data_IF_239019098818
#
_entry.id   IF_239019098818
#
_cell.length_a   1.000
_cell.length_b   1.000
_cell.length_c   1.000
_cell.angle_alpha   90.00
_cell.angle_beta   90.00
_cell.angle_gamma   90.00
#
_symmetry.space_group_name_H-M   'P 1'
#
loop_
_entity.id
_entity.type
_entity.pdbx_description
1 polymer ?
#
# COMPACT_ATOMS: atom_id res chain seq x y z
N UNK A 1 13.09 60.38 -4.57
CA UNK A 1 13.05 62.05 -4.85
C UNK A 1 11.95 62.25 -3.89
N UNK A 2 11.13 62.76 -2.78
CA UNK A 2 10.09 62.94 -1.90
C UNK A 2 9.03 63.86 -2.92
N UNK A 3 7.60 63.64 -2.31
CA UNK A 3 6.68 65.04 -2.24
C UNK A 3 5.17 64.13 -3.29
N UNK A 4 3.96 64.55 -2.65
CA UNK A 4 3.42 65.24 -1.35
C UNK A 4 1.86 65.12 -1.14
N UNK A 5 1.53 64.74 -0.19
CA UNK A 5 -0.18 64.95 0.18
C UNK A 5 -0.17 66.20 0.64
N UNK A 6 -1.53 66.68 1.06
CA UNK A 6 -2.95 66.20 1.69
C UNK A 6 -4.02 66.44 0.79
N UNK A 7 -5.10 66.28 1.37
CA UNK A 7 -5.62 66.75 2.73
C UNK A 7 -7.21 66.36 3.22
N UNK A 8 -8.05 65.96 4.14
CA UNK A 8 -9.33 66.29 4.73
C UNK A 8 -10.75 66.59 4.01
N UNK A 9 -11.48 66.61 4.45
CA UNK A 9 -12.12 66.01 5.60
C UNK A 9 -13.88 65.95 5.69
N UNK A 10 -14.66 65.10 6.72
CA UNK A 10 -15.80 65.41 7.26
C UNK A 10 -17.12 65.76 6.37
N UNK A 11 -18.39 65.26 6.98
CA UNK A 11 -18.58 64.42 7.78
C UNK A 11 -20.55 64.41 7.64
N UNK A 12 -21.41 63.94 8.73
CA UNK A 12 -22.63 63.67 9.01
C UNK A 12 -23.78 62.12 8.19
N UNK A 13 -23.10 60.78 9.15
CA UNK A 13 -24.62 60.80 10.03
C UNK A 13 -25.89 61.05 9.26
N UNK A 14 -26.73 59.80 8.90
CA UNK A 14 -27.72 59.53 9.69
C UNK A 14 -28.07 58.39 9.83
N UNK A 15 -28.84 58.13 11.65
CA UNK A 15 -29.14 57.12 12.01
C UNK A 15 -30.25 56.30 11.94
N UNK A 16 -30.40 54.70 12.03
CA UNK A 16 -31.56 54.31 12.22
C UNK A 16 -30.85 53.17 13.49
N UNK A 17 -31.60 53.41 14.86
CA UNK A 17 -31.56 52.32 15.72
C UNK A 17 -33.14 51.42 14.82
N UNK A 18 -32.83 50.10 15.07
CA UNK A 18 -33.32 48.96 15.93
C UNK A 18 -32.62 48.24 16.51
N UNK A 19 -32.84 47.29 17.55
CA UNK A 19 -32.32 46.63 18.22
C UNK A 19 -33.11 44.92 18.74
N UNK A 20 -32.10 44.19 19.15
CA UNK A 20 -32.58 42.99 19.83
C UNK A 20 -32.90 41.47 18.70
N UNK A 21 -32.15 40.82 18.30
CA UNK A 21 -32.10 39.28 19.13
C UNK A 21 -30.99 38.68 19.41
N UNK A 22 -31.00 38.11 20.33
CA UNK A 22 -29.46 37.62 21.03
C UNK A 22 -29.31 35.89 20.04
N UNK A 23 -28.56 36.10 19.28
CA UNK A 23 -28.05 34.37 18.91
C UNK A 23 -27.17 33.71 19.82
N UNK A 24 -27.49 33.13 20.60
CA UNK A 24 -26.78 32.54 21.76
C UNK A 24 -25.49 31.52 21.19
N UNK A 25 -24.49 31.38 21.83
CA UNK A 25 -23.24 30.72 22.29
C UNK A 25 -23.09 29.73 20.83
N UNK A 26 -22.25 29.94 19.76
CA UNK A 26 -21.54 28.76 19.15
C UNK A 26 -20.74 27.63 20.20
N UNK A 27 -22.11 26.75 20.28
CA UNK A 27 -21.34 25.34 21.06
C UNK A 27 -20.46 24.76 20.39
N UNK A 28 -19.09 24.92 20.71
CA UNK A 28 -17.80 23.97 19.88
C UNK A 28 -17.89 22.99 20.86
N UNK A 29 -18.95 21.74 20.02
CA UNK A 29 -18.81 20.68 20.20
C UNK A 29 -17.25 20.02 20.12
N UNK A 30 -16.11 20.62 20.35
CA UNK A 30 -15.09 19.66 20.60
C UNK A 30 -14.99 18.05 21.57
N UNK A 31 -15.70 17.46 20.74
CA UNK A 31 -15.58 16.06 21.06
C UNK A 31 -13.95 15.87 21.42
N UNK A 32 -13.64 15.45 22.80
CA UNK A 32 -12.28 14.99 22.71
C UNK A 32 -11.43 14.35 21.42
N UNK A 33 -10.56 14.60 20.71
CA UNK A 33 -10.00 13.58 20.06
C UNK A 33 -9.45 12.11 20.40
N UNK A 34 -10.12 10.90 20.22
CA UNK A 34 -10.24 9.68 21.00
C UNK A 34 -8.58 9.40 20.74
N UNK A 35 -8.30 8.69 22.38
CA UNK A 35 -6.85 8.45 22.42
C UNK A 35 -6.39 6.75 22.36
N UNK A 36 -5.49 6.53 22.51
CA UNK A 36 -5.41 4.56 22.22
C UNK A 36 -6.07 3.88 23.05
N UNK A 37 -6.12 4.36 24.24
CA UNK A 37 -6.96 3.98 25.51
C UNK A 37 -8.04 3.61 25.55
N UNK A 38 -8.57 4.64 24.66
CA UNK A 38 -9.93 4.98 24.61
C UNK A 38 -10.34 3.88 23.66
N UNK A 39 -10.01 3.63 22.45
CA UNK A 39 -9.50 2.60 21.81
C UNK A 39 -9.46 1.02 22.40
N UNK A 40 -8.96 0.82 23.41
CA UNK A 40 -8.23 -0.07 24.20
C UNK A 40 -9.43 -0.88 24.90
N UNK A 41 -9.87 0.09 25.35
CA UNK A 41 -11.43 0.18 26.24
C UNK A 41 -12.90 -0.52 25.57
N UNK A 42 -12.76 0.12 24.05
CA UNK A 42 -13.65 -0.15 23.38
C UNK A 42 -13.51 -1.99 22.77
N UNK A 43 -12.01 -2.24 22.64
CA UNK A 43 -11.76 -3.15 21.76
C UNK A 43 -11.86 -4.39 23.18
N UNK A 44 -11.59 -4.16 24.48
CA UNK A 44 -11.81 -5.02 25.23
C UNK A 44 -13.32 -5.69 25.73
N UNK A 45 -13.80 -4.90 25.11
CA UNK A 45 -15.30 -5.55 24.77
C UNK A 45 -15.73 -6.42 24.21
N UNK A 46 -14.91 -6.32 23.24
CA UNK A 46 -14.75 -7.39 21.79
C UNK A 46 -14.26 -8.85 22.04
N UNK A 47 -12.89 -8.85 23.14
CA UNK A 47 -12.42 -9.36 23.74
C UNK A 47 -12.87 -10.21 24.56
N UNK A 48 -14.30 -10.36 25.09
CA UNK A 48 -14.82 -10.79 25.93
C UNK A 48 -15.90 -12.10 24.65
N UNK A 49 -16.09 -11.39 23.94
CA UNK A 49 -17.00 -12.19 22.73
C UNK A 49 -16.27 -12.93 22.10
N UNK A 50 -14.73 -12.50 21.79
CA UNK A 50 -14.14 -13.74 20.89
C UNK A 50 -13.32 -14.63 21.42
N UNK A 51 -13.20 -15.85 20.33
CA UNK A 51 -13.04 -17.02 20.41
C UNK A 51 -11.65 -16.96 21.74
N UNK A 52 -11.40 -18.17 22.11
CA UNK A 52 -10.05 -18.08 23.24
C UNK A 52 -8.66 -18.21 22.57
N UNK A 53 -8.48 -18.69 21.35
CA UNK A 53 -7.06 -18.09 20.85
C UNK A 53 -7.20 -17.02 21.01
N UNK A 54 -7.84 -15.97 20.31
CA UNK A 54 -7.73 -14.43 20.35
C UNK A 54 -7.97 -14.31 21.34
N UNK A 55 -8.97 -14.24 22.87
CA UNK A 55 -9.38 -13.28 23.69
C UNK A 55 -8.17 -12.92 24.75
N UNK A 56 -7.34 -14.10 24.66
CA UNK A 56 -6.67 -13.69 26.01
C UNK A 56 -5.25 -12.98 25.39
N UNK A 57 -4.33 -13.42 23.94
CA UNK A 57 -3.86 -12.12 22.96
C UNK A 57 -4.28 -10.68 23.18
N UNK A 58 -5.34 -10.81 22.99
CA UNK A 58 -6.30 -9.58 22.50
C UNK A 58 -6.43 -8.64 24.03
N UNK A 59 -6.48 -9.10 24.84
CA UNK A 59 -6.25 -8.82 26.30
C UNK A 59 -5.48 -8.21 26.82
N UNK A 60 -4.24 -8.74 26.26
CA UNK A 60 -3.33 -8.11 26.84
C UNK A 60 -2.54 -6.74 25.69
N UNK A 61 -3.18 -7.10 24.86
CA UNK A 61 -2.76 -5.99 23.83
C UNK A 61 -3.79 -5.20 24.08
N UNK A 62 -5.14 -4.81 24.53
CA UNK A 62 -5.82 -3.51 25.19
C UNK A 62 -5.21 -3.18 26.12
N UNK A 63 -4.89 -3.75 27.34
CA UNK A 63 -4.22 -3.24 28.78
C UNK A 63 -3.14 -2.34 28.26
N UNK A 64 -2.46 -3.11 27.22
CA UNK A 64 -1.20 -2.26 26.64
C UNK A 64 -1.35 -0.69 26.20
N UNK A 65 -2.61 -1.03 25.44
CA UNK A 65 -3.13 0.37 24.52
C UNK A 65 -3.56 1.12 25.96
N UNK A 66 -4.37 0.65 26.83
CA UNK A 66 -4.66 1.47 28.18
C UNK A 66 -3.97 1.91 29.48
N UNK A 67 -2.88 1.72 29.19
CA UNK A 67 -1.58 2.24 29.74
C UNK A 67 -0.86 2.93 29.44
N UNK A 68 -1.11 3.35 27.87
CA UNK A 68 -0.31 4.07 26.97
C UNK A 68 -0.71 5.42 26.96
N UNK A 69 0.51 6.62 27.21
CA UNK A 69 0.32 7.81 27.81
C UNK A 69 1.11 8.53 26.53
N UNK A 70 0.61 10.10 26.29
CA UNK A 70 1.04 10.69 25.32
C UNK A 70 2.45 10.88 25.50
N UNK A 71 2.83 10.98 26.53
CA UNK A 71 4.59 11.06 26.69
C UNK A 71 5.49 9.76 26.24
N UNK A 72 5.18 8.18 26.06
CA UNK A 72 5.42 7.47 25.34
C UNK A 72 6.02 7.61 23.91
N UNK A 73 6.76 6.71 23.87
CA UNK A 73 7.90 6.59 22.72
C UNK A 73 6.83 6.27 21.27
N UNK A 74 7.33 6.14 19.92
CA UNK A 74 6.43 5.71 19.12
C UNK A 74 7.02 4.22 18.35
N UNK A 75 8.15 3.81 19.27
CA UNK A 75 8.35 1.96 19.43
C UNK A 75 6.78 1.53 20.41
N UNK A 76 6.69 1.70 21.20
CA UNK A 76 5.48 1.39 21.75
C UNK A 76 4.48 1.31 21.03
N UNK A 77 4.01 1.73 20.49
CA UNK A 77 2.30 2.16 19.28
C UNK A 77 3.06 0.73 18.26
N UNK A 78 4.79 0.98 17.47
CA UNK A 78 5.13 0.18 16.43
C UNK A 78 5.13 -1.78 17.70
N UNK A 79 5.48 -2.06 18.76
CA UNK A 79 5.33 -3.16 19.32
C UNK A 79 3.91 -3.73 19.38
N UNK A 80 2.69 -2.76 19.86
CA UNK A 80 0.95 -3.27 19.44
C UNK A 80 0.92 -3.24 18.09
N UNK A 81 0.99 -2.47 17.27
CA UNK A 81 0.66 -3.23 15.89
C UNK A 81 1.85 -4.20 15.49
N UNK A 82 3.24 -4.51 15.93
CA UNK A 82 3.28 -6.12 15.62
C UNK A 82 2.42 -6.97 16.36
N UNK A 83 2.54 -6.72 17.95
CA UNK A 83 1.53 -8.04 18.35
C UNK A 83 0.40 -8.19 17.63
N UNK A 84 -0.59 -7.32 17.13
CA UNK A 84 -1.71 -7.23 16.52
C UNK A 84 -1.17 -8.06 15.38
N UNK A 85 -1.01 -7.38 14.54
CA UNK A 85 -0.32 -8.17 13.22
C UNK A 85 -0.04 -9.61 13.39
N UNK A 86 0.72 -10.18 14.40
CA UNK A 86 1.40 -11.64 14.66
C UNK A 86 0.12 -12.55 14.87
N UNK A 87 -1.25 -11.60 15.97
CA UNK A 87 -2.20 -12.18 16.35
C UNK A 87 -3.27 -12.64 15.01
N UNK A 88 -3.20 -11.47 13.90
CA UNK A 88 -4.07 -11.62 12.61
C UNK A 88 -3.52 -13.00 11.86
N UNK A 89 -1.84 -13.11 11.74
CA UNK A 89 -1.18 -13.86 10.56
C UNK A 89 -1.58 -15.38 11.12
N UNK A 90 -1.87 -15.43 12.87
CA UNK A 90 -1.62 -16.87 13.35
C UNK A 90 -3.18 -17.32 13.33
N UNK A 91 -4.33 -16.60 13.25
CA UNK A 91 -5.61 -17.10 12.86
C UNK A 91 -5.52 -17.01 11.31
N UNK A 92 -5.11 -16.06 10.44
CA UNK A 92 -5.47 -16.45 8.81
C UNK A 92 -4.48 -17.77 8.64
N UNK A 93 -3.11 -18.10 9.47
CA UNK A 93 -2.73 -19.44 8.88
C UNK A 93 -3.61 -20.36 9.50
N UNK A 94 -4.34 -20.79 10.38
CA UNK A 94 -5.22 -21.89 10.59
C UNK A 94 -6.23 -21.97 9.10
N UNK A 95 -6.58 -21.01 8.52
CA UNK A 95 -7.27 -21.36 7.39
C UNK A 95 -6.72 -22.13 5.62
N UNK A 96 -7.08 -23.20 5.38
CA UNK A 96 -6.60 -23.30 3.91
C UNK A 96 -6.37 -22.58 2.69
N UNK A 97 -5.50 -21.83 2.29
CA UNK A 97 -5.07 -21.33 1.05
C UNK A 97 -4.08 -22.23 0.03
N UNK A 98 -5.03 -22.33 -0.59
CA UNK A 98 -4.21 -22.48 -2.41
C UNK A 98 -4.68 -21.59 -3.14
N UNK A 99 -3.22 -21.21 -3.61
CA UNK A 99 -2.76 -20.32 -4.58
C UNK A 99 -2.30 -21.16 -6.03
N UNK A 100 -3.17 -20.99 -7.00
CA UNK A 100 -2.38 -21.21 -8.48
C UNK A 100 -2.56 -19.90 -9.32
N UNK A 101 -1.30 -19.19 -9.53
CA UNK A 101 -1.08 -18.09 -10.60
C UNK A 101 -0.81 -18.50 -11.93
N UNK A 102 -1.62 -18.07 -12.87
CA UNK A 102 -1.26 -18.11 -14.74
C UNK A 102 -1.49 -16.58 -14.99
N UNK A 103 -0.56 -16.14 -16.05
CA UNK A 103 -0.28 -15.12 -16.86
C UNK A 103 -0.33 -15.98 -18.28
N UNK A 104 -0.32 -14.37 -18.98
CA UNK A 104 -1.16 -14.94 -20.25
C UNK A 104 -0.61 -13.54 -21.23
N UNK A 105 -0.35 -13.23 -22.52
CA UNK A 105 0.07 -11.81 -22.97
C UNK A 105 -0.21 -12.21 -24.08
N UNK A 106 -0.64 -11.20 -25.36
CA UNK A 106 -0.67 -10.95 -26.56
C UNK A 106 -0.75 -9.73 -27.33
N UNK A 107 -0.40 -9.49 -28.35
CA UNK A 107 -0.22 -8.72 -29.31
C UNK A 107 -1.87 -7.72 -29.70
N UNK A 108 -2.56 -8.69 -29.51
CA UNK A 108 -3.49 -8.53 -29.99
C UNK A 108 -3.23 -7.95 -31.98
N UNK A 109 -4.72 -7.44 -32.21
CA UNK A 109 -5.21 -7.57 -33.69
C UNK A 109 -4.42 -6.29 -34.16
N UNK A 110 -4.66 -5.41 -33.24
CA UNK A 110 -3.93 -3.52 -33.92
C UNK A 110 -3.22 -2.91 -33.50
N UNK A 111 -1.78 -3.78 -32.81
CA UNK A 111 -0.50 -3.48 -33.00
C UNK A 111 0.49 -3.98 -33.82
N UNK A 112 1.76 -3.70 -33.73
CA UNK A 112 2.52 -4.82 -34.82
C UNK A 112 3.60 -5.44 -34.06
N UNK A 113 4.25 -5.00 -32.78
CA UNK A 113 4.27 -5.48 -31.49
C UNK A 113 3.99 -5.40 -30.26
N UNK A 114 4.32 -6.73 -29.34
CA UNK A 114 3.68 -6.32 -27.94
C UNK A 114 4.25 -5.37 -26.61
N UNK A 115 4.06 -4.66 -26.31
CA UNK A 115 4.72 -3.44 -25.34
C UNK A 115 4.40 -4.27 -24.02
N UNK A 116 3.18 -5.16 -23.66
CA UNK A 116 3.42 -6.06 -22.65
C UNK A 116 4.27 -6.98 -22.62
N UNK A 117 4.69 -6.96 -20.34
CA UNK A 117 5.36 -8.27 -20.31
C UNK A 117 4.57 -8.28 -19.05
N UNK A 118 4.30 -9.79 -18.80
CA UNK A 118 4.22 -10.12 -17.59
C UNK A 118 4.55 -11.61 -17.46
N UNK A 119 4.22 -11.94 -16.13
CA UNK A 119 4.76 -13.67 -15.21
C UNK A 119 3.71 -13.56 -14.34
N UNK A 120 3.32 -15.27 -14.07
CA UNK A 120 4.02 -16.24 -14.93
C UNK A 120 3.79 -16.02 -16.20
N UNK A 121 4.52 -17.00 -16.90
CA UNK A 121 4.46 -17.42 -18.09
C UNK A 121 3.86 -19.00 -18.51
N UNK A 122 3.51 -19.49 -19.89
CA UNK A 122 3.49 -20.69 -20.64
C UNK A 122 4.49 -21.51 -20.67
N UNK A 123 6.08 -20.25 -19.93
CA UNK A 123 8.02 -20.64 -20.24
C UNK A 123 8.09 -20.63 -18.76
N UNK A 124 7.46 -20.72 -17.89
CA UNK A 124 7.75 -20.43 -16.32
C UNK A 124 7.33 -21.37 -15.73
N UNK A 125 7.13 -22.75 -16.13
CA UNK A 125 7.03 -23.72 -15.35
C UNK A 125 7.60 -24.56 -13.85
N UNK A 126 8.89 -24.19 -13.90
CA UNK A 126 9.50 -24.34 -13.04
C UNK A 126 10.09 -23.39 -12.20
N UNK A 127 9.85 -21.88 -12.32
CA UNK A 127 9.88 -21.07 -11.50
C UNK A 127 9.81 -21.23 -9.73
N UNK A 128 10.58 -20.76 -8.87
CA UNK A 128 10.03 -20.86 -7.65
C UNK A 128 9.22 -19.71 -7.07
N UNK A 129 8.97 -19.02 -7.98
CA UNK A 129 8.04 -17.68 -7.94
C UNK A 129 6.44 -17.68 -8.36
N UNK A 130 6.52 -18.30 -8.61
CA UNK A 130 5.13 -19.24 -9.56
C UNK A 130 4.01 -19.51 -8.69
N UNK A 131 4.08 -20.16 -7.17
CA UNK A 131 2.95 -20.09 -6.79
C UNK A 131 2.65 -18.55 -5.85
N UNK A 132 3.67 -17.48 -5.79
CA UNK A 132 3.82 -16.81 -5.03
C UNK A 132 3.59 -15.10 -5.80
N UNK A 133 3.74 -15.00 -6.69
CA UNK A 133 4.07 -13.72 -7.71
C UNK A 133 3.00 -13.76 -9.04
N UNK A 134 2.41 -12.23 -9.24
CA UNK A 134 2.14 -12.28 -10.06
C UNK A 134 2.40 -10.80 -10.99
N UNK A 135 3.28 -10.55 -11.94
CA UNK A 135 3.52 -9.03 -12.27
C UNK A 135 2.60 -9.07 -13.95
N UNK A 136 2.39 -7.42 -13.86
CA UNK A 136 2.41 -7.19 -15.35
C UNK A 136 2.55 -6.11 -15.46
N UNK A 137 3.24 -5.42 -16.31
CA UNK A 137 3.75 -4.13 -16.95
C UNK A 137 3.70 -3.75 -18.78
N UNK A 138 2.85 -2.75 -18.57
CA UNK A 138 2.44 -2.29 -20.11
C UNK A 138 3.31 -1.04 -20.57
N UNK A 139 3.99 -1.77 -21.69
CA UNK A 139 5.46 -0.66 -21.69
C UNK A 139 4.58 0.37 -22.80
N UNK A 140 4.91 1.71 -22.29
CA UNK A 140 5.05 3.44 -23.02
C UNK A 140 6.08 3.75 -23.84
N UNK A 141 6.09 3.97 -24.45
CA UNK A 141 7.31 4.58 -25.60
C UNK A 141 7.24 4.95 -27.17
N UNK A 142 7.75 5.91 -27.56
CA UNK A 142 8.22 5.88 -29.03
C UNK A 142 9.15 5.27 -29.79
N UNK A 143 8.82 4.29 -30.85
CA UNK A 143 10.09 3.88 -31.66
C UNK A 143 10.49 2.29 -30.92
N UNK A 144 9.65 1.74 -30.24
CA UNK A 144 9.98 0.52 -29.80
C UNK A 144 10.54 0.39 -28.54
N UNK A 145 10.29 1.40 -27.75
CA UNK A 145 10.70 1.91 -26.54
C UNK A 145 9.68 0.98 -25.18
N UNK A 146 8.37 1.00 -25.45
CA UNK A 146 7.91 0.63 -24.65
C UNK A 146 8.15 -1.25 -24.09
N UNK A 147 8.18 -1.82 -25.38
CA UNK A 147 8.63 -3.68 -24.92
C UNK A 147 9.99 -3.44 -24.24
N UNK A 148 10.83 -2.93 -24.81
CA UNK A 148 12.26 -2.49 -23.48
C UNK A 148 12.18 -2.04 -22.31
N UNK A 149 11.05 -0.82 -22.05
CA UNK A 149 10.86 -0.75 -20.69
C UNK A 149 10.14 -2.21 -19.79
N UNK A 150 9.12 -2.50 -20.14
CA UNK A 150 8.07 -3.49 -19.88
C UNK A 150 8.79 -4.57 -19.32
N UNK A 151 9.96 -5.50 -20.28
CA UNK A 151 10.83 -6.80 -20.16
C UNK A 151 11.48 -5.70 -19.09
N UNK A 152 12.11 -4.99 -19.04
CA UNK A 152 13.16 -4.78 -18.28
C UNK A 152 12.79 -4.52 -16.79
N UNK A 153 11.49 -3.85 -16.37
CA UNK A 153 11.05 -3.84 -14.76
C UNK A 153 10.83 -5.31 -14.89
N UNK A 154 9.75 -5.92 -15.66
CA UNK A 154 9.56 -7.45 -15.06
C UNK A 154 10.96 -8.48 -14.51
N UNK A 155 11.96 -8.40 -15.67
CA UNK A 155 12.78 -8.75 -15.39
C UNK A 155 13.66 -8.70 -14.01
N UNK A 156 13.41 -7.36 -13.41
CA UNK A 156 14.29 -6.32 -12.15
C UNK A 156 13.64 -6.42 -10.88
N UNK A 157 11.88 -6.49 -11.28
CA UNK A 157 11.22 -7.55 -10.27
C UNK A 157 11.50 -9.16 -10.13
N UNK A 158 11.43 -9.16 -11.01
CA UNK A 158 11.74 -11.21 -10.59
C UNK A 158 12.84 -11.46 -9.65
N UNK A 159 13.71 -10.78 -10.27
CA UNK A 159 15.03 -10.88 -9.59
C UNK A 159 15.28 -10.33 -7.94
N UNK A 160 14.41 -9.33 -8.18
CA UNK A 160 14.32 -8.63 -6.41
C UNK A 160 13.66 -9.60 -5.74
N UNK A 161 11.96 -9.66 -5.74
CA UNK A 161 11.24 -10.36 -5.92
C UNK A 161 11.89 -11.79 -5.28
N UNK A 162 12.53 -12.46 -5.92
CA UNK A 162 13.10 -13.69 -5.83
C UNK A 162 13.95 -13.73 -4.26
N UNK A 163 15.08 -12.73 -4.50
CA UNK A 163 15.84 -12.43 -3.24
C UNK A 163 14.75 -12.48 -2.01
N UNK A 164 13.78 -11.62 -1.99
CA UNK A 164 13.18 -11.48 -0.74
C UNK A 164 12.62 -12.25 -0.51
N UNK A 165 11.66 -12.93 -1.38
CA UNK A 165 10.87 -14.56 -0.79
C UNK A 165 12.08 -16.13 -0.10
N UNK A 166 13.12 -15.67 -1.42
CA UNK A 166 14.38 -16.59 -0.06
C UNK A 166 14.65 -16.26 0.94
N UNK A 167 15.06 -14.99 1.31
CA UNK A 167 15.18 -14.21 2.88
C UNK A 167 14.10 -14.61 3.85
N UNK A 168 12.76 -14.12 3.44
CA UNK A 168 11.80 -14.64 4.16
C UNK A 168 11.47 -15.92 4.45
N UNK A 169 11.87 -16.74 3.51
CA UNK A 169 11.75 -18.65 3.69
C UNK A 169 12.71 -19.03 4.94
N UNK A 170 13.64 -17.90 5.25
CA UNK A 170 14.77 -18.55 5.89
C UNK A 170 14.42 -17.63 7.67
N UNK A 171 13.51 -16.85 7.81
CA UNK A 171 13.11 -16.47 8.92
C UNK A 171 12.50 -17.15 9.57
N UNK A 172 12.50 -17.02 10.66
CA UNK A 172 12.03 -17.49 12.27
C UNK A 172 10.69 -16.79 12.42
N UNK A 173 10.71 -14.87 12.35
CA UNK A 173 9.79 -14.52 13.26
C UNK A 173 9.19 -13.88 11.44
N UNK A 174 7.48 -13.34 11.50
CA UNK A 174 7.10 -12.93 10.46
C UNK A 174 7.62 -11.13 10.58
N UNK A 175 7.98 -10.83 9.29
CA UNK A 175 8.21 -9.60 9.23
C UNK A 175 7.08 -8.56 9.06
N UNK A 176 7.35 -7.20 10.05
CA UNK A 176 6.13 -6.29 10.01
C UNK A 176 5.86 -5.61 8.84
N UNK A 177 4.69 -5.60 8.39
CA UNK A 177 4.36 -4.95 7.59
C UNK A 177 4.60 -3.38 6.30
N UNK A 178 5.32 -2.56 7.91
CA UNK A 178 6.20 -1.46 7.78
C UNK A 178 7.74 -1.99 6.26
N UNK A 179 8.10 -2.77 7.19
CA UNK A 179 9.49 -3.36 5.97
C UNK A 179 9.41 -3.28 5.28
N UNK A 180 8.22 -4.72 5.40
CA UNK A 180 7.97 -5.43 3.67
C UNK A 180 7.24 -4.07 2.69
N UNK A 181 6.25 -3.11 3.22
CA UNK A 181 6.53 -2.23 2.03
C UNK A 181 7.44 -1.25 1.93
N UNK A 182 8.38 -0.92 2.90
CA UNK A 182 9.91 -0.30 2.59
C UNK A 182 10.79 -1.28 1.38
N UNK A 183 10.84 -2.48 1.44
CA UNK A 183 11.37 -3.14 0.51
C UNK A 183 11.00 -3.35 -0.25
N UNK A 184 9.53 -3.64 -0.93
CA UNK A 184 9.06 -3.40 -2.09
C UNK A 184 9.05 -1.87 -2.87
N UNK A 185 8.70 -0.57 -1.95
CA UNK A 185 9.03 0.49 -2.50
C UNK A 185 10.48 0.59 -2.80
N UNK A 186 11.62 0.50 -2.08
CA UNK A 186 12.75 0.46 -2.60
C UNK A 186 13.03 -0.78 -4.51
N UNK A 187 12.39 -1.68 -4.55
CA UNK A 187 12.54 -2.29 -5.56
C UNK A 187 11.55 -1.68 -6.90
N UNK A 188 11.08 -1.12 -6.41
CA UNK A 188 9.93 -0.18 -7.29
C UNK A 188 11.20 1.20 -7.98
N UNK A 189 11.53 1.58 -6.95
CA UNK A 189 13.00 2.85 -6.89
C UNK A 189 13.87 1.93 -7.84
N UNK A 190 14.52 0.60 -7.46
CA UNK A 190 15.21 0.82 -8.50
C UNK A 190 15.27 0.05 -9.95
N UNK A 191 13.42 0.07 -9.97
CA UNK A 191 13.13 -0.83 -11.64
C UNK A 191 13.11 0.64 -12.20
N UNK A 192 12.52 1.71 -11.57
CA UNK A 192 12.48 3.07 -12.37
C UNK A 192 13.77 3.74 -12.74
N UNK A 193 14.74 3.35 -11.59
CA UNK A 193 16.76 3.90 -11.65
C UNK A 193 16.72 3.72 -12.95
N UNK A 194 16.59 1.58 -13.11
CA UNK A 194 16.93 1.55 -14.45
C UNK A 194 16.48 1.70 -15.56
N UNK A 195 15.09 1.90 -15.65
CA UNK A 195 14.68 2.83 -17.13
C UNK A 195 14.94 4.04 -17.23
N UNK A 196 15.04 4.30 -16.28
CA UNK A 196 15.88 5.97 -16.49
C UNK A 196 17.19 6.30 -16.69
N UNK A 197 18.23 5.24 -15.99
CA UNK A 197 19.32 5.04 -16.64
C UNK A 197 19.49 4.74 -18.17
N UNK A 198 18.71 3.47 -18.22
CA UNK A 198 19.03 3.35 -19.80
C UNK A 198 17.99 4.25 -20.60
N UNK A 199 16.85 4.75 -20.68
CA UNK A 199 16.81 6.33 -20.91
C UNK A 199 18.08 7.35 -21.35
N UNK A 200 18.81 7.67 -20.42
CA UNK A 200 20.10 8.75 -20.19
C UNK A 200 20.98 8.07 -21.44
N UNK A 201 21.56 6.90 -20.80
CA UNK A 201 22.67 6.27 -21.99
C UNK A 201 22.16 5.85 -22.74
N UNK A 202 21.44 5.89 -23.52
CA UNK A 202 20.83 5.93 -24.77
C UNK A 202 20.45 7.27 -25.75
N UNK A 203 20.71 8.54 -24.73
CA UNK A 203 20.23 9.79 -25.23
C UNK A 203 19.15 9.70 -25.48
N UNK A 204 17.88 9.37 -25.07
CA UNK A 204 16.73 9.49 -25.27
C UNK A 204 15.80 10.94 -24.36
N UNK A 205 15.45 11.29 -24.83
CA UNK A 205 15.25 12.86 -24.75
C UNK A 205 13.01 12.93 -25.03
N UNK A 206 12.53 13.93 -23.72
CA UNK A 206 11.07 14.20 -24.27
C UNK A 206 10.32 12.76 -24.48
N UNK A 207 9.64 12.65 -25.52
CA UNK A 207 8.49 11.53 -25.77
C UNK A 207 9.18 10.02 -26.90
N UNK A 208 10.83 10.30 -26.87
CA UNK A 208 11.65 9.03 -26.60
C UNK A 208 12.13 8.20 -25.61
N UNK A 209 11.79 9.17 -24.56
CA UNK A 209 11.97 7.98 -23.35
C UNK A 209 10.54 6.95 -22.63
N UNK A 210 11.18 5.96 -22.86
CA UNK A 210 10.26 5.34 -22.65
C UNK A 210 10.24 4.54 -21.06
N UNK A 211 8.97 4.23 -20.79
CA UNK A 211 8.17 3.91 -19.51
C UNK A 211 7.51 2.89 -19.61
N UNK A 212 7.18 2.30 -18.16
CA UNK A 212 5.97 1.34 -18.05
C UNK A 212 4.65 1.57 -16.88
N UNK A 213 4.15 1.34 -16.98
CA UNK A 213 3.19 0.57 -16.15
C UNK A 213 3.63 -0.42 -14.72
N UNK A 214 3.27 -0.97 -13.79
CA UNK A 214 3.39 -1.94 -13.46
C UNK A 214 2.12 -2.19 -12.09
N UNK A 215 2.11 -3.61 -12.27
CA UNK A 215 1.39 -4.01 -10.61
C UNK A 215 1.97 -5.40 -10.56
N UNK A 216 2.20 -5.24 -9.49
CA UNK A 216 2.35 -6.81 -8.89
C UNK A 216 1.50 -6.93 -7.65
N UNK A 217 1.31 -8.82 -8.17
CA UNK A 217 0.96 -8.98 -6.15
C UNK A 217 1.87 -10.52 -6.19
N UNK A 218 1.64 -10.41 -4.64
CA UNK A 218 2.79 -11.33 -4.24
C UNK A 218 2.22 -11.42 -2.88
N UNK A 219 2.48 -13.00 -2.80
CA UNK A 219 1.93 -13.88 -1.41
C UNK A 219 3.04 -14.19 -0.75
N UNK A 220 3.46 -13.26 0.62
CA UNK A 220 4.41 -13.25 1.12
C UNK A 220 4.18 -14.87 2.01
N UNK A 221 5.45 -15.90 1.94
CA UNK A 221 5.35 -16.85 2.41
C UNK A 221 6.09 -17.06 3.95
N UNK A 222 5.22 -16.00 4.90
CA UNK A 222 5.87 -16.10 6.36
C UNK A 222 5.38 -16.85 6.79
N UNK A 223 6.42 -17.32 7.51
CA UNK A 223 6.55 -18.51 8.28
C UNK A 223 5.88 -18.35 9.75
N UNK A 224 4.69 -19.04 10.31
CA UNK A 224 3.85 -18.43 11.10
C UNK A 224 4.18 -19.64 12.29
N UNK A 225 3.86 -19.73 13.48
CA UNK A 225 3.81 -21.05 14.43
C UNK A 225 2.45 -21.17 15.13
N UNK A 226 1.39 -22.18 14.59
CA UNK A 226 0.70 -22.47 14.88
C UNK A 226 0.40 -23.68 15.29
N UNK A 227 -0.25 -23.46 17.02
CA UNK A 227 -0.58 -25.12 17.98
C UNK A 227 -0.23 -26.32 17.29
N UNK A 228 0.20 -26.46 15.93
CA UNK A 228 0.52 -28.09 15.94
C UNK A 228 1.53 -27.78 14.62
N UNK A 229 1.48 -27.01 14.30
CA UNK A 229 2.47 -26.83 12.76
C UNK A 229 3.41 -25.51 12.44
N UNK A 230 4.10 -24.96 11.80
CA UNK A 230 4.16 -24.02 11.05
C UNK A 230 3.42 -23.81 9.96
N UNK A 231 2.58 -22.93 9.83
CA UNK A 231 1.72 -22.47 8.28
C UNK A 231 2.40 -21.19 8.04
N UNK A 232 1.92 -20.67 6.51
CA UNK A 232 1.96 -19.81 5.95
C UNK A 232 1.17 -18.50 6.24
N UNK A 233 1.70 -17.29 6.84
CA UNK A 233 0.78 -16.67 7.28
C UNK A 233 -0.77 -15.93 5.69
N UNK A 234 -0.43 -16.44 5.04
CA UNK A 234 -1.13 -16.09 3.49
C UNK A 234 -1.06 -14.82 3.69
N UNK A 235 -0.32 -13.99 3.55
CA UNK A 235 -0.59 -12.23 3.40
C UNK A 235 -0.25 -12.11 1.86
N UNK A 236 -1.04 -11.19 1.56
CA UNK A 236 -1.18 -10.68 -0.06
C UNK A 236 -0.82 -8.88 0.16
N UNK A 237 0.57 -8.83 -0.93
CA UNK A 237 0.84 -7.06 -1.26
C UNK A 237 0.50 -7.13 -2.54
N UNK A 238 -0.43 -6.03 -2.93
CA UNK A 238 -0.42 -5.73 -4.12
C UNK A 238 0.27 -4.05 -4.33
N UNK A 239 1.18 -3.99 -5.49
CA UNK A 239 1.88 -2.68 -5.64
C UNK A 239 1.33 -2.35 -6.94
N UNK A 240 1.16 -1.22 -6.94
CA UNK A 240 1.26 -0.83 -8.45
C UNK A 240 1.59 0.82 -8.93
N UNK A 241 1.92 0.75 -10.12
CA UNK A 241 2.52 1.80 -10.94
C UNK A 241 1.67 2.53 -11.99
N UNK A 242 1.34 3.50 -12.11
CA UNK A 242 0.12 3.81 -13.47
C UNK A 242 -1.52 3.08 -13.73
N UNK A 243 -1.63 3.08 -14.67
CA UNK A 243 -3.13 2.99 -14.96
C UNK A 243 -3.35 1.51 -15.08
N UNK A 244 -2.33 0.46 -15.34
CA UNK A 244 -2.96 -0.69 -15.19
C UNK A 244 -3.41 -1.48 -13.63
N UNK A 245 -4.05 -2.49 -13.81
CA UNK A 245 -5.16 -2.43 -12.85
C UNK A 245 -5.29 -4.19 -12.34
N UNK A 246 -5.51 -3.85 -10.77
CA UNK A 246 -5.83 -5.46 -10.55
C UNK A 246 -7.21 -5.34 -9.90
N UNK A 247 -8.05 -6.82 -9.83
CA UNK A 247 -9.07 -6.57 -9.75
C UNK A 247 -9.57 -7.85 -8.70
N UNK A 248 -9.77 -7.77 -7.53
CA UNK A 248 -10.77 -9.35 -6.66
C UNK A 248 -12.58 -9.19 -7.62
N UNK A 249 -12.77 -10.43 -7.97
CA UNK A 249 -13.92 -11.06 -8.47
C UNK A 249 -14.27 -12.18 -8.44
N UNK A 250 -15.82 -12.15 -7.18
CA UNK A 250 -16.35 -13.35 -7.06
C UNK A 250 -17.48 -13.52 -8.20
N UNK A 251 -18.61 -14.73 -7.86
CA UNK A 251 -19.85 -14.93 -8.66
C UNK A 251 -20.65 -13.82 -8.21
N UNK A 252 -20.13 -13.16 -7.52
CA UNK A 252 -21.52 -11.61 -6.79
C UNK A 252 -21.16 -10.25 -7.20
N UNK A 253 -19.46 -10.35 -7.43
CA UNK A 253 -18.79 -8.77 -7.74
C UNK A 253 -17.62 -8.22 -8.28
N UNK A 254 -17.10 -7.79 -8.20
CA UNK A 254 -16.16 -7.54 -9.39
C UNK A 254 -15.67 -5.75 -8.76
N UNK A 255 -14.49 -6.12 -7.79
CA UNK A 255 -13.76 -4.80 -7.18
C UNK A 255 -12.45 -4.55 -7.83
N UNK A 256 -12.01 -2.96 -7.96
CA UNK A 256 -10.62 -2.50 -8.43
C UNK A 256 -9.95 -2.37 -7.17
N UNK A 257 -8.88 -2.98 -6.88
CA UNK A 257 -8.31 -2.73 -5.72
C UNK A 257 -6.93 -1.40 -5.91
N UNK A 258 -6.49 -1.46 -7.47
CA UNK A 258 -5.90 -0.26 -7.69
C UNK A 258 -6.71 0.87 -8.30
N UNK A 259 -5.99 2.05 -7.62
CA UNK A 259 -6.24 3.74 -8.40
C UNK A 259 -5.93 3.57 -9.36
N UNK A 260 -6.08 4.04 -10.71
CA UNK A 260 -5.22 4.68 -11.73
C UNK A 260 -4.49 5.80 -11.51
N UNK A 261 -3.17 5.91 -11.71
CA UNK A 261 -2.35 6.96 -11.63
C UNK A 261 -2.11 7.45 -13.13
N UNK A 262 -3.09 8.17 -13.72
CA UNK A 262 -3.11 8.89 -15.11
C UNK A 262 -1.86 10.26 -14.61
N UNK A 263 -1.45 10.49 -15.86
CA UNK A 263 0.13 11.65 -15.56
C UNK A 263 -0.43 12.63 -16.52
#
# INVERSE_FOLDING_TARGET
MHLKAPESTESAENTHEEADAGVEADAQFSDPLPLLKDLGTLWLTWAEMAHETIAEPLRKICQQMQSYTTEETEVELEAIATQLNTLLLEQAAQLPLQVEIAGSTTTGPQRAHNEDACFPTASSTDDPLLPYVGIICDGIGGHEGGEVASQLALRSLHLQTRALLTEVLEQTEPLPPTVVAQQLTEMVRVVNNLISTQNDSQGRSLRQRMGTTMVMAMQMPQQVSISSRQGNAHELYLVHVGDSRAYWITPEYCHQLTVDMMW
#
